data_IF_902083653865
#
_entry.id   IF_902083653865
#
_cell.length_a   1.000
_cell.length_b   1.000
_cell.length_c   1.000
_cell.angle_alpha   90.00
_cell.angle_beta   90.00
_cell.angle_gamma   90.00
#
_symmetry.space_group_name_H-M   'P 1'
#
loop_
_entity.id
_entity.type
_entity.pdbx_description
1 polymer ?
#
# COMPACT_ATOMS: atom_id res chain seq x y z
N UNK A 1 -30.99 -17.96 -19.85
CA UNK A 1 -30.33 -17.43 -18.41
C UNK A 1 -29.99 -15.98 -19.14
N UNK A 2 -30.40 -14.88 -18.71
CA UNK A 2 -30.31 -13.90 -18.79
C UNK A 2 -28.99 -13.44 -18.94
N UNK A 3 -28.25 -12.61 -20.79
CA UNK A 3 -27.04 -12.63 -20.68
C UNK A 3 -26.50 -10.70 -19.65
N UNK A 4 -27.36 -10.44 -19.39
CA UNK A 4 -27.15 -9.56 -18.65
C UNK A 4 -26.49 -10.23 -16.90
N UNK A 5 -27.42 -11.24 -16.52
CA UNK A 5 -26.87 -12.15 -15.47
C UNK A 5 -25.72 -12.43 -15.70
N UNK A 6 -25.74 -13.02 -16.46
CA UNK A 6 -23.71 -13.96 -16.87
C UNK A 6 -22.84 -12.48 -16.78
N UNK A 7 -23.53 -11.33 -16.94
CA UNK A 7 -22.16 -10.56 -17.47
C UNK A 7 -22.11 -10.00 -15.99
N UNK A 8 -22.89 -9.24 -15.28
CA UNK A 8 -22.84 -8.98 -13.79
C UNK A 8 -22.37 -9.97 -12.47
N UNK A 9 -22.61 -11.28 -12.85
CA UNK A 9 -21.81 -12.27 -12.04
C UNK A 9 -20.28 -12.28 -12.42
N UNK A 10 -20.20 -12.47 -13.63
CA UNK A 10 -18.38 -12.91 -14.12
C UNK A 10 -17.82 -11.63 -13.53
N UNK A 11 -18.05 -10.26 -13.45
CA UNK A 11 -17.80 -9.23 -13.39
C UNK A 11 -17.72 -9.30 -12.31
N UNK A 12 -18.19 -9.36 -11.31
CA UNK A 12 -18.02 -9.49 -9.97
C UNK A 12 -17.42 -10.36 -9.06
N UNK A 13 -17.26 -11.97 -9.74
CA UNK A 13 -16.25 -12.68 -9.18
C UNK A 13 -14.90 -12.18 -9.95
N UNK A 14 -14.76 -12.02 -11.12
CA UNK A 14 -13.52 -11.27 -11.66
C UNK A 14 -13.19 -10.53 -10.74
N UNK A 15 -13.85 -9.46 -10.38
CA UNK A 15 -13.05 -8.52 -9.57
C UNK A 15 -13.17 -8.50 -8.04
N UNK A 16 -13.94 -9.45 -7.60
CA UNK A 16 -13.56 -9.73 -6.32
C UNK A 16 -12.10 -10.83 -5.96
N UNK A 17 -11.46 -11.58 -6.78
CA UNK A 17 -10.49 -12.27 -6.80
C UNK A 17 -9.65 -11.82 -7.01
N UNK A 18 -9.56 -10.11 -7.79
CA UNK A 18 -8.60 -9.54 -8.44
C UNK A 18 -8.40 -8.42 -7.08
N UNK A 19 -9.20 -8.36 -6.55
CA UNK A 19 -9.07 -7.08 -5.37
C UNK A 19 -8.60 -8.05 -3.82
N UNK A 20 -8.92 -9.17 -4.04
CA UNK A 20 -8.45 -10.13 -2.61
C UNK A 20 -7.48 -10.22 -2.97
N UNK A 21 -6.73 -10.77 -4.03
CA UNK A 21 -5.37 -10.87 -4.42
C UNK A 21 -4.58 -9.50 -4.62
N UNK A 22 -4.53 -8.68 -5.17
CA UNK A 22 -3.78 -7.49 -5.02
C UNK A 22 -4.38 -6.81 -3.67
N UNK A 23 -5.11 -6.38 -2.67
CA UNK A 23 -5.36 -6.59 -1.45
C UNK A 23 -4.02 -6.82 -0.53
N UNK A 24 -3.82 -8.67 -0.74
CA UNK A 24 -3.18 -9.14 0.05
C UNK A 24 -2.04 -9.25 -0.51
N UNK A 25 -1.25 -9.34 -1.66
CA UNK A 25 -0.31 -8.76 -2.01
C UNK A 25 0.81 -7.37 -1.60
N UNK A 26 -0.27 -6.32 -1.40
CA UNK A 26 0.48 -5.03 -1.02
C UNK A 26 0.00 -4.78 0.37
N UNK A 27 -0.41 -5.76 1.07
CA UNK A 27 -0.57 -5.63 2.65
C UNK A 27 0.63 -6.56 3.28
N UNK A 28 0.79 -7.58 2.42
CA UNK A 28 2.39 -8.49 2.56
C UNK A 28 3.58 -7.40 2.37
N UNK A 29 3.87 -6.95 1.26
CA UNK A 29 5.20 -6.14 1.23
C UNK A 29 4.86 -4.79 1.86
N UNK A 30 3.79 -3.84 2.09
CA UNK A 30 3.49 -2.70 2.48
C UNK A 30 3.97 -2.87 3.92
N UNK A 31 3.82 -4.16 4.83
CA UNK A 31 3.91 -3.26 6.08
C UNK A 31 5.73 -3.54 6.59
N UNK A 32 6.62 -4.57 5.30
CA UNK A 32 7.98 -4.25 5.71
C UNK A 32 8.62 -2.99 6.04
N UNK A 33 7.94 -2.29 4.35
CA UNK A 33 8.40 -0.68 4.09
C UNK A 33 7.46 0.31 5.50
N UNK A 34 6.80 0.04 5.81
CA UNK A 34 6.10 1.27 6.87
C UNK A 34 7.15 0.47 8.03
N UNK A 35 7.00 -0.36 8.30
CA UNK A 35 8.40 -0.70 9.53
C UNK A 35 9.56 -0.06 9.64
N UNK A 36 10.28 0.05 8.07
CA UNK A 36 11.15 0.91 7.72
C UNK A 36 11.01 2.15 7.95
N UNK A 37 9.53 2.72 7.74
CA UNK A 37 9.76 4.17 7.68
C UNK A 37 9.36 4.98 9.08
N UNK A 38 8.73 3.94 10.08
CA UNK A 38 8.52 4.37 11.00
C UNK A 38 9.65 3.76 11.76
N UNK A 39 11.07 2.90 11.71
CA UNK A 39 12.22 3.34 12.27
C UNK A 39 11.66 2.19 13.44
N UNK A 40 11.59 1.08 12.95
CA UNK A 40 11.25 -0.48 13.40
C UNK A 40 9.93 -0.42 14.56
N UNK A 41 8.80 0.77 14.14
CA UNK A 41 7.94 0.91 15.51
C UNK A 41 6.60 0.15 14.21
N UNK A 42 6.73 -1.17 14.73
CA UNK A 42 6.09 -2.26 14.59
C UNK A 42 4.42 -2.19 15.17
N UNK A 43 4.23 -1.61 15.77
CA UNK A 43 2.68 -1.14 16.13
C UNK A 43 2.20 -0.40 15.69
N UNK A 44 2.73 0.85 15.52
CA UNK A 44 2.48 1.95 14.16
C UNK A 44 2.22 1.23 12.81
N UNK A 45 3.23 0.58 12.31
CA UNK A 45 3.66 0.12 11.09
C UNK A 45 2.26 -0.70 10.34
N UNK A 46 1.68 -1.44 11.60
CA UNK A 46 0.61 -2.65 11.76
C UNK A 46 -0.61 -1.76 11.50
N UNK A 47 -0.64 -0.76 12.49
CA UNK A 47 -2.21 0.41 12.55
C UNK A 47 -2.01 0.60 11.17
N UNK A 48 -1.41 1.46 10.51
CA UNK A 48 -1.21 2.15 9.27
C UNK A 48 -1.55 0.92 7.93
N UNK A 49 -1.14 -0.04 8.18
CA UNK A 49 -1.00 -1.05 7.01
C UNK A 49 -2.38 -1.55 6.80
N UNK A 50 -2.82 -1.37 8.44
CA UNK A 50 -4.34 -2.32 8.33
C UNK A 50 -5.41 -1.05 8.06
N UNK A 51 -5.07 0.32 8.06
CA UNK A 51 -5.95 1.39 7.85
C UNK A 51 -5.93 1.48 5.96
N UNK A 52 -4.60 0.95 5.56
CA UNK A 52 -4.34 1.27 3.99
C UNK A 52 -5.11 0.22 3.16
N UNK A 53 -5.29 -1.16 3.85
CA UNK A 53 -5.95 -2.04 3.82
C UNK A 53 -7.31 -2.11 3.38
N UNK A 54 -7.92 -1.90 4.67
CA UNK A 54 -9.21 -1.56 4.85
C UNK A 54 -9.87 -0.47 3.69
N UNK A 55 -8.57 0.52 3.24
CA UNK A 55 -9.71 1.71 2.71
C UNK A 55 -9.08 1.36 1.12
N UNK A 56 -8.08 0.10 1.14
CA UNK A 56 -7.89 0.05 -0.57
C UNK A 56 -9.43 -1.44 -0.67
N UNK A 57 -9.92 -1.56 -0.08
CA UNK A 57 -11.41 -2.58 -0.05
C UNK A 57 -12.69 -1.65 -0.28
N UNK A 58 -12.74 -0.55 0.49
CA UNK A 58 -13.94 0.52 0.49
C UNK A 58 -13.90 1.03 -0.97
N UNK A 59 -12.56 1.62 -1.40
CA UNK A 59 -12.60 2.10 -3.04
C UNK A 59 -12.63 1.08 -3.91
N UNK A 60 -12.41 -0.11 -3.41
CA UNK A 60 -12.60 -1.03 -5.07
C UNK A 60 -14.05 -1.52 -4.80
N UNK A 61 -14.55 -1.84 -3.56
CA UNK A 61 -16.04 -2.15 -3.51
C UNK A 61 -16.69 -1.25 -3.85
N UNK A 62 -16.28 0.41 -3.45
CA UNK A 62 -17.45 1.03 -4.12
C UNK A 62 -17.06 1.63 -5.45
N UNK A 63 -16.29 1.34 -6.21
CA UNK A 63 -16.03 1.71 -7.78
C UNK A 63 -16.46 0.62 -8.33
N UNK A 64 -16.69 -0.81 -7.72
CA UNK A 64 -17.54 -1.95 -8.24
C UNK A 64 -18.77 -1.91 -8.23
N UNK A 65 -19.15 -1.25 -7.26
CA UNK A 65 -20.39 -0.99 -7.06
C UNK A 65 -20.86 0.18 -7.62
N UNK A 66 -20.51 1.07 -8.02
CA UNK A 66 -20.79 2.14 -8.85
C UNK A 66 -20.39 1.51 -10.51
N UNK A 67 -19.72 1.07 -10.95
CA UNK A 67 -19.78 0.50 -12.41
C UNK A 67 -20.82 -0.23 -12.33
N UNK A 68 -21.36 -1.44 -12.29
CA UNK A 68 -22.30 -2.38 -11.81
C UNK A 68 -23.41 -2.02 -13.12
N UNK A 69 -23.83 -0.36 -13.25
CA UNK A 69 -24.67 -0.01 -13.79
C UNK A 69 -24.49 -0.54 -15.59
N UNK A 70 -25.22 -1.23 -16.22
CA UNK A 70 -24.76 -1.21 -17.80
C UNK A 70 -25.58 -0.34 -18.13
N UNK A 71 -25.69 0.09 -19.24
CA UNK A 71 -27.29 1.08 -20.02
C UNK A 71 -27.24 0.47 -21.21
N UNK A 72 -26.78 -0.35 -21.77
CA UNK A 72 -26.64 -0.90 -23.20
C UNK A 72 -27.36 -2.42 -23.03
N UNK A 73 -28.47 -2.68 -24.23
CA UNK A 73 -28.78 -3.72 -24.15
C UNK A 73 -27.98 -4.97 -24.56
N UNK A 74 -27.59 -6.02 -23.43
CA UNK A 74 -26.89 -7.06 -23.68
C UNK A 74 -27.44 -8.50 -24.39
N UNK A 75 -27.28 -8.28 -26.13
CA UNK A 75 -28.16 -9.40 -26.43
C UNK A 75 -27.25 -10.32 -26.37
N UNK A 76 -26.29 -10.25 -27.31
CA UNK A 76 -25.47 -11.62 -27.41
C UNK A 76 -24.54 -11.84 -26.72
N UNK A 77 -23.02 -13.04 -27.08
CA UNK A 77 -22.11 -13.08 -26.14
C UNK A 77 -21.04 -12.09 -26.20
N UNK A 78 -21.09 -11.33 -27.44
CA UNK A 78 -20.27 -10.41 -28.16
C UNK A 78 -20.25 -9.63 -27.31
N UNK A 79 -21.48 -8.78 -26.89
CA UNK A 79 -21.89 -7.20 -26.11
C UNK A 79 -21.00 -7.74 -24.81
N UNK A 80 -21.67 -9.26 -24.30
CA UNK A 80 -20.94 -9.28 -23.15
C UNK A 80 -19.90 -9.48 -22.64
N UNK A 81 -18.87 -9.90 -23.91
CA UNK A 81 -17.42 -9.95 -23.45
C UNK A 81 -16.56 -8.55 -24.03
N UNK A 82 -17.62 -7.60 -24.41
CA UNK A 82 -16.60 -6.18 -24.82
C UNK A 82 -17.23 -5.43 -23.72
N UNK A 83 -18.65 -5.51 -22.86
CA UNK A 83 -19.02 -4.81 -21.84
C UNK A 83 -17.79 -5.20 -20.28
N UNK A 84 -17.38 -6.80 -20.57
CA UNK A 84 -16.88 -7.55 -19.33
C UNK A 84 -15.75 -6.44 -19.26
N UNK A 85 -15.01 -6.56 -20.50
CA UNK A 85 -13.63 -6.15 -20.67
C UNK A 85 -13.30 -5.14 -20.73
N UNK A 86 -14.08 -3.96 -21.34
CA UNK A 86 -14.03 -2.70 -20.73
C UNK A 86 -14.55 -2.54 -19.35
N UNK A 87 -15.64 -2.63 -18.64
CA UNK A 87 -15.68 -2.81 -16.60
C UNK A 87 -14.24 -3.40 -16.01
N UNK A 88 -13.83 -4.78 -16.40
CA UNK A 88 -12.46 -5.03 -15.63
C UNK A 88 -11.29 -4.24 -16.27
N UNK A 89 -11.08 -4.10 -17.44
CA UNK A 89 -10.38 -2.50 -17.67
C UNK A 89 -9.81 -1.50 -17.03
N UNK A 90 -10.88 -1.13 -16.68
CA UNK A 90 -11.39 -0.14 -15.82
C UNK A 90 -10.82 -0.33 -14.22
N UNK A 91 -11.20 -1.56 -13.61
CA UNK A 91 -11.31 -2.03 -12.44
C UNK A 91 -9.86 -2.41 -12.28
N UNK A 92 -9.11 -2.87 -13.28
CA UNK A 92 -7.19 -3.42 -13.31
C UNK A 92 -6.53 -1.95 -13.32
N UNK A 93 -6.46 -1.04 -13.92
CA UNK A 93 -6.15 0.55 -14.42
C UNK A 93 -6.46 1.27 -12.66
N UNK A 94 -7.43 0.87 -12.09
CA UNK A 94 -7.80 1.90 -10.73
C UNK A 94 -6.97 0.79 -9.73
N UNK A 95 -6.97 0.00 -9.55
CA UNK A 95 -5.94 -1.43 -8.84
C UNK A 95 -4.38 -0.65 -8.83
N UNK A 96 -4.04 -0.55 -10.09
CA UNK A 96 -2.35 -0.58 -10.72
C UNK A 96 -2.14 1.43 -10.50
N UNK A 97 -3.27 1.96 -10.29
CA UNK A 97 -3.15 3.91 -9.99
C UNK A 97 -2.77 3.30 -8.67
N UNK A 98 -4.07 3.35 -7.91
CA UNK A 98 -3.95 2.60 -6.18
C UNK A 98 -2.24 2.18 -6.04
N UNK A 99 -1.82 0.94 -6.77
CA UNK A 99 -0.60 0.29 -5.95
C UNK A 99 0.84 1.20 -6.11
N UNK A 100 0.37 2.32 -7.59
CA UNK A 100 1.24 3.14 -7.82
C UNK A 100 1.67 4.64 -6.59
N UNK A 101 0.25 4.24 -6.12
CA UNK A 101 -0.19 5.59 -5.76
C UNK A 101 0.83 5.14 -4.32
N UNK A 102 0.49 4.10 -3.59
CA UNK A 102 0.80 3.36 -2.38
C UNK A 102 2.89 3.69 -2.33
N UNK A 103 3.36 3.04 -3.19
CA UNK A 103 4.50 3.20 -3.97
C UNK A 103 4.84 4.66 -3.42
N UNK A 104 3.99 5.79 -4.70
CA UNK A 104 4.93 7.02 -3.91
C UNK A 104 4.52 7.52 -2.68
N UNK A 105 3.47 7.30 -1.87
CA UNK A 105 3.22 7.87 -0.44
C UNK A 105 4.14 7.37 0.16
N UNK A 106 4.75 5.65 0.09
CA UNK A 106 5.66 4.99 0.63
C UNK A 106 7.11 6.01 0.33
N UNK A 107 7.89 6.04 -0.80
CA UNK A 107 8.93 6.87 -0.99
C UNK A 107 9.08 8.42 -0.25
N UNK A 108 7.77 8.66 -0.75
CA UNK A 108 7.58 10.37 0.32
C UNK A 108 7.97 10.19 1.25
N UNK A 109 7.60 9.07 2.26
CA UNK A 109 7.62 9.43 3.67
C UNK A 109 8.83 9.29 4.00
N UNK A 110 9.27 7.98 3.24
CA UNK A 110 10.91 7.14 3.70
C UNK A 110 12.14 8.56 3.25
N UNK A 111 12.02 9.68 2.08
CA UNK A 111 12.55 10.94 2.14
C UNK A 111 12.32 11.63 3.48
N UNK A 112 11.32 11.75 4.05
CA UNK A 112 11.18 12.62 4.92
C UNK A 112 11.68 12.27 6.12
N UNK A 113 11.72 11.04 6.67
CA UNK A 113 12.13 10.43 7.78
C UNK A 113 13.19 10.13 7.59
N UNK A 114 14.14 9.81 6.97
CA UNK A 114 15.79 10.03 6.58
C UNK A 114 16.25 11.76 6.54
N UNK A 115 15.44 12.02 5.72
CA UNK A 115 15.56 13.84 6.12
C UNK A 115 15.65 14.75 7.30
N UNK A 116 15.07 14.02 8.34
CA UNK A 116 14.74 13.82 10.07
C UNK A 116 15.95 13.81 10.74
N UNK A 117 16.26 12.93 10.31
CA UNK A 117 17.79 12.54 11.03
C UNK A 117 18.97 13.35 10.93
N UNK A 118 19.03 14.15 11.13
CA UNK A 118 20.12 15.36 11.59
C UNK A 118 21.18 14.14 12.40
N UNK A 119 22.18 13.96 11.57
CA UNK A 119 23.34 13.01 11.62
C UNK A 119 23.95 14.10 13.68
N UNK A 120 23.29 13.87 14.42
CA UNK A 120 24.04 13.81 16.06
C UNK A 120 24.34 15.29 15.82
N UNK A 121 22.89 16.55 16.47
CA UNK A 121 23.87 17.29 17.06
C UNK A 121 24.26 16.21 18.65
N UNK A 122 25.52 15.78 18.71
CA UNK A 122 26.14 15.17 19.67
C UNK A 122 25.66 16.45 20.75
N UNK A 123 24.98 16.57 21.46
CA UNK A 123 25.17 17.38 22.42
C UNK A 123 25.56 17.54 23.51
N UNK A 124 27.37 17.67 23.55
CA UNK A 124 28.57 18.07 24.20
C UNK A 124 28.23 18.74 25.83
N UNK A 125 26.98 19.00 25.82
CA UNK A 125 26.48 19.75 27.41
C UNK A 125 26.03 18.59 28.04
N UNK A 126 25.99 16.92 27.83
CA UNK A 126 25.39 16.17 28.93
C UNK A 126 27.11 15.56 28.59
N UNK A 127 27.89 15.77 28.48
CA UNK A 127 28.80 14.66 28.57
C UNK A 127 28.79 14.81 30.59
N UNK A 128 29.27 13.25 30.79
CA UNK A 128 29.43 13.66 32.20
C UNK A 128 31.38 13.77 32.52
N UNK A 129 31.38 14.84 33.44
CA UNK A 129 32.89 15.54 32.89
C UNK A 129 34.16 14.26 34.12
N UNK A 130 33.55 13.31 34.14
CA UNK A 130 34.05 12.16 34.75
C UNK A 130 34.70 11.10 34.24
N UNK A 131 34.65 10.89 32.86
CA UNK A 131 35.57 10.28 31.80
C UNK A 131 36.90 10.70 31.25
N UNK A 132 37.32 11.46 31.98
CA UNK A 132 38.85 12.51 31.90
C UNK A 132 39.49 11.46 32.41
N UNK A 133 39.63 10.42 33.04
CA UNK A 133 40.84 9.83 33.60
C UNK A 133 40.80 7.97 33.23
N UNK A 134 40.95 8.16 31.80
CA UNK A 134 41.44 7.04 30.88
C UNK A 134 42.88 6.78 30.79
N UNK A 135 44.04 6.86 31.64
CA UNK A 135 45.54 6.60 31.64
C UNK A 135 45.43 5.44 30.48
N UNK A 136 46.01 6.30 29.13
CA UNK A 136 46.15 5.57 28.31
C UNK A 136 47.43 5.15 28.74
N UNK A 137 47.77 3.32 29.23
CA UNK A 137 48.93 3.22 29.14
C UNK A 137 49.62 2.67 28.04
N UNK A 138 50.71 3.68 27.98
CA UNK A 138 52.03 3.41 27.18
C UNK A 138 52.62 2.30 27.37
N UNK A 139 52.56 1.08 26.76
CA UNK A 139 53.74 0.18 26.98
C UNK A 139 55.15 0.60 26.99
N UNK A 140 56.07 0.98 27.80
CA UNK A 140 56.94 1.41 28.02
C UNK A 140 57.75 0.27 26.98
N UNK A 141 58.83 0.61 26.03
CA UNK A 141 59.68 -0.24 25.59
C UNK A 141 61.00 -1.34 26.53
#
# INVERSE_FOLDING_TARGET
MNNMVILYTAYLLVTIVLTIWVAHNLFKNGQVFLVDIFHGNKELAEAVNNLLWVGFYLVNIGYAVYTLKTYDIVEDARTVIEALSLKLGAIILILGGMHFMNMFIFFRLRKRAIAGRHPGRYDYRNYPENLGTYRVNTPNE
#
